data_IF_636899995657
#
_entry.id   IF_636899995657
#
_cell.length_a   1.000
_cell.length_b   1.000
_cell.length_c   1.000
_cell.angle_alpha   90.00
_cell.angle_beta   90.00
_cell.angle_gamma   90.00
#
_symmetry.space_group_name_H-M   'P 1'
#
loop_
_entity.id
_entity.type
_entity.pdbx_description
1 polymer ?
#
# COMPACT_ATOMS: atom_id res chain seq x y z
N UNK A 1 -4.50 -4.85 -23.82
CA UNK A 1 -4.42 -4.03 -22.95
C UNK A 1 -3.02 -2.97 -22.64
N UNK A 2 -3.10 -1.93 -22.69
CA UNK A 2 -1.82 -0.73 -22.06
C UNK A 2 -1.08 -1.38 -20.84
N UNK A 3 0.05 -1.21 -20.70
CA UNK A 3 0.25 -1.59 -19.08
C UNK A 3 -0.42 -0.26 -18.47
N UNK A 4 -0.15 1.37 -18.95
CA UNK A 4 -0.75 1.86 -18.33
C UNK A 4 -2.05 2.01 -17.64
N UNK A 5 -3.07 1.48 -18.67
CA UNK A 5 -4.30 1.18 -18.85
C UNK A 5 -4.57 0.08 -17.44
N UNK A 6 -3.54 -0.77 -17.32
CA UNK A 6 -3.86 -2.19 -16.55
C UNK A 6 -3.43 -1.18 -14.88
N UNK A 7 -2.37 -0.41 -14.89
CA UNK A 7 -2.17 -0.12 -13.78
C UNK A 7 -3.29 1.05 -13.20
N UNK A 8 -4.02 2.11 -13.93
CA UNK A 8 -4.75 2.86 -13.58
C UNK A 8 -5.80 2.12 -13.14
N UNK A 9 -6.12 0.99 -13.35
CA UNK A 9 -7.23 0.32 -13.04
C UNK A 9 -7.04 -0.20 -11.79
N UNK A 10 -6.17 -0.96 -11.77
CA UNK A 10 -5.12 -1.34 -10.48
C UNK A 10 -5.40 -0.32 -9.00
N UNK A 11 -4.84 0.85 -9.65
CA UNK A 11 -4.89 1.82 -8.89
C UNK A 11 -6.61 2.40 -8.19
N UNK A 12 -6.93 2.81 -9.22
CA UNK A 12 -8.35 2.69 -9.08
C UNK A 12 -9.26 2.14 -7.96
N UNK A 13 -9.26 0.72 -8.03
CA UNK A 13 -9.08 -0.43 -7.19
C UNK A 13 -8.96 -0.39 -5.96
N UNK A 14 -7.80 0.39 -5.66
CA UNK A 14 -6.83 0.14 -4.42
C UNK A 14 -7.33 1.44 -3.82
N UNK A 15 -7.27 2.58 -4.81
CA UNK A 15 -8.35 4.15 -3.74
C UNK A 15 -9.90 3.49 -3.82
N UNK A 16 -10.33 2.77 -3.85
CA UNK A 16 -11.40 2.58 -3.20
C UNK A 16 -11.80 1.48 -3.24
N UNK A 17 -13.11 1.42 -2.10
CA UNK A 17 -13.35 0.44 -1.11
C UNK A 17 -15.08 0.17 -1.62
N UNK A 18 -15.78 -1.08 -1.06
CA UNK A 18 -17.00 -1.59 -1.47
C UNK A 18 -17.31 -1.01 -2.46
N UNK A 19 -19.01 -0.41 -2.49
CA UNK A 19 -19.49 -0.05 -3.88
C UNK A 19 -18.34 0.77 -4.68
N UNK A 20 -17.87 1.49 -4.33
CA UNK A 20 -17.04 2.83 -5.45
C UNK A 20 -16.00 1.83 -6.21
N UNK A 21 -15.71 0.70 -5.90
CA UNK A 21 -14.77 0.06 -6.87
C UNK A 21 -15.53 -1.48 -7.33
N UNK A 22 -16.98 -0.90 -7.63
CA UNK A 22 -17.82 -2.22 -8.27
C UNK A 22 -17.11 -2.53 -9.77
N UNK A 23 -17.11 -3.68 -10.14
CA UNK A 23 -17.05 -3.78 -10.90
C UNK A 23 -17.74 -3.65 -12.15
N UNK A 24 -18.84 -3.18 -12.52
CA UNK A 24 -19.81 -2.44 -13.30
C UNK A 24 -18.97 -0.90 -13.56
N UNK A 25 -18.80 -0.42 -12.31
CA UNK A 25 -18.48 1.25 -12.31
C UNK A 25 -17.13 1.22 -12.62
N UNK A 26 -15.82 0.10 -12.54
CA UNK A 26 -15.00 0.12 -13.21
C UNK A 26 -14.73 -0.37 -14.46
N UNK A 27 -15.28 -1.20 -15.23
CA UNK A 27 -15.64 -1.87 -16.50
C UNK A 27 -16.08 -0.38 -17.08
N UNK A 28 -17.12 0.12 -16.87
CA UNK A 28 -17.53 1.30 -17.66
C UNK A 28 -16.71 2.37 -18.12
N UNK A 29 -15.75 2.80 -16.45
CA UNK A 29 -15.04 3.84 -16.31
C UNK A 29 -13.65 3.24 -17.67
N UNK A 30 -13.20 2.38 -17.55
CA UNK A 30 -12.02 2.11 -18.09
C UNK A 30 -12.85 1.54 -19.52
N UNK A 31 -13.57 1.66 -19.93
CA UNK A 31 -13.96 0.99 -21.14
C UNK A 31 -13.49 -0.64 -21.92
N UNK A 32 -13.89 -1.55 -19.98
CA UNK A 32 -13.28 -2.34 -20.27
C UNK A 32 -14.63 -3.93 -20.50
N UNK A 33 -13.99 -4.94 -20.44
CA UNK A 33 -15.26 -5.95 -20.24
C UNK A 33 -15.37 -6.51 -18.73
N UNK A 34 -16.43 -6.97 -18.77
CA UNK A 34 -16.48 -7.41 -17.33
C UNK A 34 -15.89 -8.09 -16.53
N UNK A 35 -15.22 -9.25 -17.12
CA UNK A 35 -14.18 -10.31 -16.59
C UNK A 35 -12.75 -9.69 -16.59
N UNK A 36 -12.75 -8.57 -16.93
CA UNK A 36 -11.47 -8.10 -17.51
C UNK A 36 -11.00 -7.48 -15.86
N UNK A 37 -11.84 -6.61 -15.16
CA UNK A 37 -11.67 -5.86 -13.87
C UNK A 37 -11.37 -6.99 -12.77
N UNK A 38 -11.52 -8.17 -12.21
CA UNK A 38 -11.04 -8.43 -11.44
C UNK A 38 -9.76 -9.14 -11.52
N UNK A 39 -9.28 -9.26 -13.03
CA UNK A 39 -7.90 -10.09 -13.46
C UNK A 39 -6.78 -9.21 -13.23
N UNK A 40 -7.13 -7.52 -13.68
CA UNK A 40 -5.89 -6.91 -13.79
C UNK A 40 -5.25 -6.56 -12.62
N UNK A 41 -6.20 -5.90 -11.68
CA UNK A 41 -5.49 -5.98 -9.71
C UNK A 41 -4.43 -6.92 -9.70
N UNK A 42 -4.83 -8.49 -9.62
CA UNK A 42 -4.14 -9.84 -9.63
C UNK A 42 -2.98 -10.00 -10.52
N UNK A 43 -2.64 -9.14 -11.69
CA UNK A 43 -1.66 -9.09 -12.47
C UNK A 43 -0.95 -8.32 -12.07
N UNK A 44 -1.47 -6.99 -11.75
CA UNK A 44 -0.39 -6.36 -11.19
C UNK A 44 0.82 -6.68 -9.70
N UNK A 45 -0.68 -6.69 -8.79
CA UNK A 45 -0.19 -7.40 -7.41
C UNK A 45 0.78 -8.76 -7.97
N UNK A 46 0.88 -9.43 -8.90
CA UNK A 46 1.52 -10.93 -8.87
C UNK A 46 2.71 -9.75 -9.46
N UNK A 47 3.20 -8.51 -10.60
CA UNK A 47 3.72 -8.15 -10.84
C UNK A 47 4.85 -7.42 -10.07
N UNK A 48 3.93 -6.52 -8.86
CA UNK A 48 5.11 -6.32 -7.50
C UNK A 48 5.68 -7.10 -6.90
N UNK A 49 4.79 -8.11 -6.65
CA UNK A 49 5.56 -9.20 -5.93
C UNK A 49 6.44 -10.12 -6.46
N UNK A 50 7.07 -9.93 -7.40
CA UNK A 50 7.81 -10.36 -8.65
C UNK A 50 8.98 -10.52 -7.53
N UNK A 51 10.06 -11.61 -7.63
CA UNK A 51 11.01 -11.27 -6.88
C UNK A 51 12.05 -10.07 -7.35
N UNK A 52 12.27 -10.26 -8.52
CA UNK A 52 13.16 -8.94 -9.07
C UNK A 52 12.78 -7.55 -8.70
N UNK A 53 11.40 -7.36 -8.91
CA UNK A 53 10.78 -5.97 -8.43
C UNK A 53 10.94 -5.77 -7.03
N UNK A 54 10.51 -6.60 -6.47
CA UNK A 54 10.63 -6.42 -4.88
C UNK A 54 12.10 -6.51 -4.52
N UNK A 55 13.08 -7.38 -4.72
CA UNK A 55 14.67 -7.20 -4.18
C UNK A 55 14.93 -5.36 -5.01
N UNK A 56 14.39 -4.99 -5.83
CA UNK A 56 14.88 -3.82 -6.60
C UNK A 56 14.29 -2.54 -5.73
N UNK A 57 13.10 -2.90 -5.12
CA UNK A 57 12.29 -1.21 -4.37
C UNK A 57 12.26 -1.86 -2.93
N UNK A 58 12.33 -2.68 -2.20
CA UNK A 58 12.17 -2.47 -1.22
C UNK A 58 13.63 -3.47 -0.56
N UNK A 59 14.17 -2.59 0.27
CA UNK A 59 15.58 -3.35 0.79
C UNK A 59 16.06 -2.18 2.00
N UNK A 60 16.86 -2.30 2.56
CA UNK A 60 17.29 -2.23 4.20
C UNK A 60 17.68 -0.39 3.79
N UNK A 61 17.94 0.25 4.51
CA UNK A 61 18.67 1.40 4.40
C UNK A 61 20.37 1.09 4.48
N UNK A 62 21.17 1.89 3.39
CA UNK A 62 22.88 1.61 3.41
C UNK A 62 23.23 2.48 4.64
N UNK A 63 24.22 2.40 5.14
CA UNK A 63 24.40 3.31 6.25
C UNK A 63 24.85 4.41 6.01
N UNK A 64 25.25 5.14 4.87
CA UNK A 64 25.00 6.43 4.06
C UNK A 64 24.01 6.79 4.45
N UNK A 65 22.21 6.04 3.97
CA UNK A 65 21.37 6.71 3.85
C UNK A 65 21.03 6.89 5.66
N UNK A 66 21.20 5.91 6.21
CA UNK A 66 20.62 6.09 8.27
C UNK A 66 21.56 7.02 8.69
N UNK A 67 22.78 7.28 8.46
CA UNK A 67 23.48 8.70 8.98
C UNK A 67 22.43 9.75 8.32
N UNK A 68 22.57 10.20 7.25
CA UNK A 68 21.76 10.77 6.90
C UNK A 68 20.26 11.02 7.50
N UNK A 69 19.76 10.09 7.66
CA UNK A 69 18.37 10.16 8.23
C UNK A 69 18.72 10.82 10.01
N UNK A 70 19.85 10.14 10.63
CA UNK A 70 20.02 10.60 12.10
C UNK A 70 20.37 11.49 11.94
N UNK A 71 21.09 12.76 10.86
CA UNK A 71 21.13 14.01 10.68
C UNK A 71 19.74 14.64 10.91
N UNK A 72 18.80 14.48 9.75
CA UNK A 72 17.85 14.83 9.32
C UNK A 72 16.77 14.86 10.94
N UNK A 73 16.50 13.99 11.43
CA UNK A 73 16.00 13.83 12.91
C UNK A 73 16.31 14.52 14.01
N UNK A 74 17.64 14.63 14.07
CA UNK A 74 18.65 15.42 15.12
C UNK A 74 18.06 17.10 14.79
N UNK A 75 18.14 17.44 13.59
CA UNK A 75 17.97 19.09 13.31
C UNK A 75 16.26 19.39 13.20
N UNK A 76 15.63 18.32 13.05
CA UNK A 76 14.07 18.59 13.18
C UNK A 76 13.10 18.16 14.36
N UNK A 77 13.95 17.72 15.06
CA UNK A 77 13.32 17.24 16.65
C UNK A 77 14.15 17.83 17.49
N UNK A 78 15.37 17.01 18.24
CA UNK A 78 16.18 17.49 19.54
C UNK A 78 17.14 16.44 19.45
N UNK A 79 18.36 16.62 20.80
CA UNK A 79 19.59 15.92 19.94
C UNK A 79 19.29 14.88 21.02
N UNK A 80 18.31 14.58 21.75
CA UNK A 80 18.03 12.72 22.34
C UNK A 80 17.58 12.20 21.15
N UNK A 81 17.29 12.49 20.38
CA UNK A 81 16.99 11.29 19.08
C UNK A 81 18.44 11.61 17.85
N UNK A 82 19.36 11.83 18.11
CA UNK A 82 20.41 12.16 17.55
C UNK A 82 20.96 10.60 16.79
N UNK A 83 20.32 9.37 17.18
CA UNK A 83 20.30 8.10 17.07
C UNK A 83 18.58 7.27 16.40
N UNK A 84 18.22 8.07 16.12
CA UNK A 84 16.82 7.65 15.48
C UNK A 84 17.15 7.95 14.26
N UNK A 85 16.24 6.78 13.27
CA UNK A 85 16.65 6.84 11.81
C UNK A 85 15.59 6.18 11.27
N UNK A 86 14.77 5.64 12.05
CA UNK A 86 13.47 4.84 11.42
C UNK A 86 12.41 5.22 12.27
N UNK A 87 11.21 5.41 11.38
CA UNK A 87 9.70 5.97 11.86
C UNK A 87 8.92 4.70 11.90
N UNK A 88 8.44 4.01 12.72
CA UNK A 88 7.45 3.47 12.14
C UNK A 88 6.01 3.69 12.61
N UNK A 89 4.95 3.75 11.18
CA UNK A 89 4.03 4.06 11.53
C UNK A 89 2.62 3.06 11.24
N UNK A 90 1.53 3.13 11.94
CA UNK A 90 0.48 2.07 12.04
C UNK A 90 -0.75 2.40 11.10
N UNK A 91 -1.41 2.21 10.15
CA UNK A 91 -2.18 2.46 9.13
C UNK A 91 -3.43 1.92 9.04
N UNK A 92 -4.63 1.53 9.26
CA UNK A 92 -5.58 1.00 8.83
C UNK A 92 -5.93 1.02 7.83
N UNK A 93 -5.97 0.07 6.69
CA UNK A 93 -6.41 -1.09 5.17
C UNK A 93 -7.85 -1.34 5.14
N UNK A 94 -8.80 -0.25 5.15
CA UNK A 94 -10.21 -1.44 4.92
C UNK A 94 -10.29 -2.27 3.80
N UNK A 95 -10.72 -3.33 4.28
CA UNK A 95 -11.23 -4.39 3.03
C UNK A 95 -12.28 -3.98 1.86
N UNK A 96 -12.29 -4.74 0.98
CA UNK A 96 -13.35 -4.59 -0.02
C UNK A 96 -14.27 -4.78 0.38
N UNK A 97 -14.55 -5.84 1.20
CA UNK A 97 -15.63 -6.61 2.05
C UNK A 97 -15.25 -7.57 3.34
N UNK A 98 -16.43 -7.80 3.87
CA UNK A 98 -16.04 -8.93 4.86
C UNK A 98 -15.48 -10.39 4.28
N UNK A 99 -13.90 -10.75 5.15
CA UNK A 99 -13.87 -11.45 5.07
C UNK A 99 -14.61 -13.34 5.47
N UNK A 100 -14.49 -14.30 4.32
CA UNK A 100 -15.57 -15.35 4.65
C UNK A 100 -14.67 -16.00 6.18
N UNK A 101 -13.23 -15.67 6.27
CA UNK A 101 -12.57 -16.40 7.01
C UNK A 101 -12.07 -15.91 8.20
N UNK A 102 -12.63 -16.02 9.07
CA UNK A 102 -11.73 -15.42 10.97
C UNK A 102 -12.49 -13.81 10.38
N UNK A 103 -13.51 -13.92 9.69
CA UNK A 103 -14.09 -11.85 9.08
C UNK A 103 -14.09 -11.11 10.96
N UNK A 104 -14.36 -11.61 12.15
CA UNK A 104 -14.35 -11.35 13.23
C UNK A 104 -13.34 -10.53 13.90
N UNK A 105 -12.46 -10.91 13.18
CA UNK A 105 -10.48 -10.79 13.86
C UNK A 105 -10.04 -9.52 12.72
N UNK A 106 -11.08 -9.01 11.74
CA UNK A 106 -10.81 -8.17 10.68
C UNK A 106 -11.10 -6.81 11.45
N UNK A 107 -11.93 -6.92 11.86
CA UNK A 107 -12.97 -5.80 12.72
C UNK A 107 -12.03 -4.67 13.39
N UNK A 108 -12.47 -3.38 12.75
CA UNK A 108 -11.53 -2.29 13.63
C UNK A 108 -12.52 -1.25 14.47
N UNK A 109 -11.80 -0.62 15.43
CA UNK A 109 -12.07 0.38 16.19
C UNK A 109 -13.35 0.79 15.37
N UNK A 110 -13.26 1.06 14.31
CA UNK A 110 -13.79 2.75 13.42
C UNK A 110 -14.81 1.56 12.79
N UNK A 111 -15.25 0.61 13.29
CA UNK A 111 -16.83 -0.56 12.69
C UNK A 111 -16.33 -1.41 11.16
N UNK A 112 -15.10 -0.94 10.49
CA UNK A 112 -15.00 -1.49 9.27
C UNK A 112 -13.70 -3.27 9.76
N UNK A 113 -13.85 -3.73 8.71
CA UNK A 113 -12.67 -4.83 8.57
C UNK A 113 -11.80 -4.52 7.93
N UNK A 114 -10.49 -3.92 8.50
CA UNK A 114 -9.87 -3.73 7.92
C UNK A 114 -8.27 -4.52 8.09
N UNK A 115 -7.24 -4.23 7.52
CA UNK A 115 -5.88 -5.25 7.65
C UNK A 115 -5.07 -4.00 8.33
N UNK A 116 -4.12 -4.28 9.13
CA UNK A 116 -3.28 -2.90 10.10
C UNK A 116 -2.22 -3.44 9.82
N UNK A 117 -1.52 -2.09 9.04
CA UNK A 117 -0.48 -2.40 8.04
C UNK A 117 0.77 -1.31 9.17
N UNK A 118 2.23 -1.90 8.99
CA UNK A 118 2.88 -1.39 10.08
C UNK A 118 3.90 -0.85 8.53
N UNK A 119 4.00 0.25 8.57
CA UNK A 119 4.95 1.26 7.35
C UNK A 119 5.90 2.08 8.21
N UNK A 120 7.31 1.20 7.62
CA UNK A 120 8.44 1.77 8.54
C UNK A 120 9.21 2.94 7.17
N UNK A 121 9.47 3.80 7.86
CA UNK A 121 10.15 4.89 6.86
C UNK A 121 11.90 5.69 7.33
N UNK A 122 12.11 5.85 6.43
CA UNK A 122 13.59 6.30 7.00
C UNK A 122 13.92 8.08 6.89
N UNK A 123 12.60 8.62 5.75
CA UNK A 123 13.18 10.38 5.82
C UNK A 123 11.76 11.16 6.52
N UNK A 124 12.08 11.72 7.21
CA UNK A 124 10.93 13.09 7.46
C UNK A 124 10.57 13.72 6.06
N UNK A 125 9.43 13.81 5.38
CA UNK A 125 9.01 14.71 4.51
C UNK A 125 8.27 15.96 5.31
#
# INVERSE_FOLDING_TARGET
MLVEQQLAIALYCFGHYRNAASTMKVALWAGVGFGTVPLVPKQVIKALNSEQFHHSSVHWSSEGAKATAKASVEEASCPAWHDGWLMVDGTLVPLFMHPGFFGNTWFDQKSNYSMNVQISKTHFI
#
